data_IF_134816243537
#
_entry.id   IF_134816243537
#
_cell.length_a   1.000
_cell.length_b   1.000
_cell.length_c   1.000
_cell.angle_alpha   90.00
_cell.angle_beta   90.00
_cell.angle_gamma   90.00
#
_symmetry.space_group_name_H-M   'P 1'
#
loop_
_entity.id
_entity.type
_entity.pdbx_description
1 polymer ?
#
# COMPACT_ATOMS: atom_id res chain seq x y z
N UNK A 1 2.18 16.21 22.29
CA UNK A 1 0.92 16.60 21.06
C UNK A 1 0.93 15.60 20.20
N UNK A 2 -0.38 15.56 19.96
CA UNK A 2 -1.07 14.35 19.26
C UNK A 2 -1.70 15.23 17.51
N UNK A 3 -1.02 14.57 17.10
CA UNK A 3 -0.70 15.02 15.37
C UNK A 3 -2.12 14.97 14.68
N UNK A 4 -2.70 15.62 14.29
CA UNK A 4 -3.78 15.84 13.19
C UNK A 4 -3.58 14.81 11.79
N UNK A 5 -4.34 14.31 10.61
CA UNK A 5 -4.16 13.62 9.81
C UNK A 5 -3.39 14.36 8.99
N UNK A 6 -3.57 15.77 8.77
CA UNK A 6 -2.88 16.75 8.52
C UNK A 6 -1.47 17.21 8.20
N UNK A 7 -1.08 17.05 9.48
CA UNK A 7 0.25 17.05 10.35
C UNK A 7 1.17 16.07 10.08
N UNK A 8 0.40 15.11 9.94
CA UNK A 8 1.04 13.36 9.85
C UNK A 8 1.33 13.41 8.06
N UNK A 9 0.97 13.96 7.16
CA UNK A 9 0.77 14.04 5.79
C UNK A 9 2.63 14.13 5.79
N UNK A 10 2.52 16.06 6.40
CA UNK A 10 3.73 16.57 6.00
C UNK A 10 4.76 15.61 7.14
N UNK A 11 4.76 14.66 8.31
CA UNK A 11 5.73 14.09 8.88
C UNK A 11 5.64 12.57 8.16
N UNK A 12 5.37 11.91 7.24
CA UNK A 12 5.81 10.89 6.46
C UNK A 12 6.00 10.87 5.61
N UNK A 13 5.45 12.40 4.85
CA UNK A 13 6.30 13.16 3.66
C UNK A 13 7.45 13.19 3.99
N UNK A 14 8.27 13.97 4.79
CA UNK A 14 9.15 14.05 5.41
C UNK A 14 10.41 12.70 5.77
N UNK A 15 9.79 11.80 6.37
CA UNK A 15 10.42 10.44 6.14
C UNK A 15 10.42 9.91 4.84
N UNK A 16 9.95 10.13 3.80
CA UNK A 16 10.17 9.76 2.60
C UNK A 16 10.72 10.85 1.52
N UNK A 17 11.19 12.10 2.92
CA UNK A 17 11.95 12.87 1.89
C UNK A 17 11.49 13.85 1.15
N UNK A 18 10.27 14.09 0.95
CA UNK A 18 10.02 15.30 0.36
C UNK A 18 10.34 16.24 0.92
N UNK A 19 10.25 17.27 -0.18
CA UNK A 19 10.27 19.05 0.65
C UNK A 19 9.00 19.12 1.23
N UNK A 20 8.73 20.44 2.31
CA UNK A 20 7.24 20.98 2.45
C UNK A 20 6.49 21.56 1.42
N UNK A 21 7.20 22.40 -0.15
CA UNK A 21 6.55 22.76 -1.15
C UNK A 21 5.83 21.88 -1.38
N UNK A 22 6.44 20.30 -2.16
CA UNK A 22 5.81 19.66 -2.90
C UNK A 22 4.50 18.96 -1.77
N UNK A 23 4.90 18.56 -0.55
CA UNK A 23 3.44 18.34 0.08
C UNK A 23 2.61 19.34 -0.02
N UNK A 24 2.96 20.64 -0.22
CA UNK A 24 1.84 21.80 0.01
C UNK A 24 1.28 21.44 -1.58
N UNK A 25 2.09 21.22 -2.22
CA UNK A 25 1.73 21.08 -3.53
C UNK A 25 0.14 19.84 -3.82
N UNK A 26 0.47 18.86 -3.53
CA UNK A 26 0.21 17.87 -3.28
C UNK A 26 -0.72 17.12 -2.42
N UNK A 27 -1.20 18.35 -1.17
CA UNK A 27 -2.15 18.59 -0.41
C UNK A 27 -4.04 17.82 -0.44
N UNK A 28 -4.30 18.51 -1.15
CA UNK A 28 -5.32 18.17 -1.98
C UNK A 28 -5.32 17.21 -2.82
N UNK A 29 -4.78 16.47 -2.95
CA UNK A 29 -4.74 15.04 -4.37
C UNK A 29 -4.46 14.03 -2.93
N UNK A 30 -3.78 14.27 -1.23
CA UNK A 30 -3.92 12.70 -1.01
C UNK A 30 -4.99 13.27 -0.47
N UNK A 31 -5.16 14.21 0.22
CA UNK A 31 -6.82 14.06 1.24
C UNK A 31 -7.84 13.82 0.45
N UNK A 32 -7.79 13.46 -1.01
CA UNK A 32 -8.77 13.22 -1.98
C UNK A 32 -8.73 12.13 -2.24
N UNK A 33 -7.25 11.41 -2.40
CA UNK A 33 -6.99 9.76 -2.20
C UNK A 33 -7.57 9.22 -1.19
N UNK A 34 -7.08 9.94 -0.31
CA UNK A 34 -6.92 8.98 1.16
C UNK A 34 -8.74 8.92 2.20
N UNK A 35 -10.14 9.63 0.69
CA UNK A 35 -11.14 10.02 1.78
C UNK A 35 -11.31 10.69 2.91
N UNK A 36 -9.97 11.13 3.41
CA UNK A 36 -10.36 11.11 4.98
C UNK A 36 -10.64 12.60 5.45
N UNK A 37 -11.57 13.42 4.28
CA UNK A 37 -11.61 15.02 4.15
C UNK A 37 -12.25 15.36 5.67
N UNK A 38 -13.13 14.98 5.72
CA UNK A 38 -14.01 15.02 6.75
C UNK A 38 -13.34 15.19 8.13
N UNK A 39 -12.46 14.30 8.11
CA UNK A 39 -11.35 14.06 9.40
C UNK A 39 -9.75 14.23 9.14
N UNK A 40 -9.63 15.11 8.32
CA UNK A 40 -8.11 15.37 7.93
C UNK A 40 -7.10 16.23 9.36
N UNK A 41 -8.30 17.27 9.80
CA UNK A 41 -7.58 17.79 10.95
C UNK A 41 -7.90 17.50 12.13
N UNK A 42 -8.75 15.60 12.45
CA UNK A 42 -8.59 15.10 13.94
C UNK A 42 -7.57 14.89 14.25
N UNK A 43 -7.23 14.57 14.92
CA UNK A 43 -6.11 13.85 16.00
C UNK A 43 -6.24 12.27 15.42
N UNK A 44 -4.61 11.69 14.22
CA UNK A 44 -4.49 10.09 13.93
C UNK A 44 -4.72 9.40 15.28
N UNK A 45 -4.69 9.61 16.70
CA UNK A 45 -5.03 8.62 17.98
C UNK A 45 -6.45 8.51 17.71
N UNK A 46 -7.44 8.49 17.23
CA UNK A 46 -8.91 8.83 16.97
C UNK A 46 -9.09 7.77 15.55
N UNK A 47 -8.32 7.57 14.98
CA UNK A 47 -8.31 6.59 13.46
C UNK A 47 -8.26 5.52 13.71
N UNK A 48 -9.36 4.94 13.04
CA UNK A 48 -9.25 3.33 13.04
C UNK A 48 -8.08 2.80 12.29
N UNK A 49 -7.59 2.07 12.41
CA UNK A 49 -6.75 0.69 11.74
C UNK A 49 -7.02 0.93 10.15
N UNK A 50 -8.19 1.30 9.22
CA UNK A 50 -8.31 1.07 8.24
C UNK A 50 -8.22 2.79 7.93
N UNK A 51 -8.37 3.93 8.62
CA UNK A 51 -7.77 5.42 8.47
C UNK A 51 -6.51 5.74 8.37
N UNK A 52 -6.08 4.82 8.96
CA UNK A 52 -4.40 4.78 8.93
C UNK A 52 -3.74 4.30 8.16
N UNK A 53 -4.17 3.22 7.60
CA UNK A 53 -3.83 2.79 6.42
C UNK A 53 -4.07 3.37 5.22
N UNK A 54 -5.09 4.04 5.14
CA UNK A 54 -5.48 4.86 3.83
C UNK A 54 -4.72 6.36 3.65
N UNK A 55 -4.51 6.85 5.30
CA UNK A 55 -3.45 8.02 5.00
C UNK A 55 -2.10 7.82 4.63
N UNK A 56 -1.48 6.35 5.34
CA UNK A 56 -0.05 6.39 4.77
C UNK A 56 0.09 5.61 3.34
N UNK A 57 -0.93 5.28 3.11
CA UNK A 57 -0.63 4.30 1.41
C UNK A 57 -1.03 5.66 0.41
N UNK A 58 -1.47 6.80 1.00
CA UNK A 58 -1.51 7.99 -0.32
C UNK A 58 -0.46 8.88 -0.23
N UNK A 59 0.41 8.64 0.97
CA UNK A 59 1.17 9.53 1.17
C UNK A 59 2.37 8.76 0.28
N UNK A 60 2.68 7.43 0.55
CA UNK A 60 3.62 6.80 0.24
C UNK A 60 3.73 6.11 -1.46
N UNK A 61 2.60 6.72 -2.31
CA UNK A 61 1.88 6.01 -3.39
C UNK A 61 2.31 7.74 -4.12
N UNK A 62 2.46 8.63 -3.98
CA UNK A 62 2.22 10.01 -4.67
C UNK A 62 3.53 10.64 -5.19
N UNK A 63 4.24 9.16 -5.29
CA UNK A 63 5.81 9.90 -6.10
C UNK A 63 5.78 8.18 -6.79
N UNK A 64 6.25 7.64 -7.77
CA UNK A 64 6.57 6.87 -8.43
C UNK A 64 8.35 6.73 -8.30
N UNK A 65 7.97 5.61 -7.13
CA UNK A 65 9.74 5.13 -6.83
C UNK A 65 10.06 3.85 -7.45
N UNK A 66 11.63 3.92 -7.32
CA UNK A 66 12.15 2.92 -8.17
C UNK A 66 11.29 1.46 -7.69
N UNK A 67 10.77 0.96 -6.21
CA UNK A 67 10.87 -0.01 -5.61
C UNK A 67 9.92 0.20 -4.61
N UNK A 68 8.51 -0.45 -4.80
CA UNK A 68 7.79 0.18 -3.99
C UNK A 68 7.29 -1.56 -2.74
N UNK A 69 7.46 -1.47 -1.64
CA UNK A 69 7.25 -2.50 -0.82
C UNK A 69 5.88 -2.68 -0.06
N UNK A 70 5.08 -3.24 -0.42
CA UNK A 70 3.43 -3.30 0.18
C UNK A 70 3.66 -4.83 0.74
N UNK A 71 3.35 -4.27 2.42
CA UNK A 71 2.86 -5.65 3.35
C UNK A 71 0.97 -5.19 3.98
N UNK A 72 0.72 -6.30 3.71
CA UNK A 72 -1.10 -6.30 3.64
C UNK A 72 -1.93 -4.96 3.46
N UNK A 73 -1.18 -4.22 2.85
CA UNK A 73 -1.83 -2.78 2.76
C UNK A 73 -2.96 -2.43 2.15
N UNK A 74 -2.95 -3.63 1.18
CA UNK A 74 -4.29 -3.37 0.64
C UNK A 74 -5.63 -4.84 0.81
N UNK A 75 -5.58 -5.25 2.42
CA UNK A 75 -6.20 -5.80 2.92
C UNK A 75 -7.41 -5.10 3.45
N UNK A 76 -6.64 -3.76 3.90
CA UNK A 76 -7.72 -2.82 5.06
C UNK A 76 -8.24 -1.49 4.12
N UNK A 77 -9.44 -1.40 4.78
CA UNK A 77 -10.47 -0.58 4.08
C UNK A 77 -11.48 -1.37 3.40
N UNK A 78 -12.70 -0.49 2.85
CA UNK A 78 -13.60 -0.97 2.35
C UNK A 78 -13.60 -1.86 1.02
N UNK A 79 -14.50 -2.12 0.08
CA UNK A 79 -14.29 -2.43 -1.05
C UNK A 79 -13.88 -1.52 -1.71
N UNK A 80 -14.53 -0.17 -1.41
CA UNK A 80 -14.18 0.96 -2.93
C UNK A 80 -12.87 1.11 -3.10
N UNK A 81 -12.55 1.57 -1.31
CA UNK A 81 -10.72 1.56 -1.11
C UNK A 81 -9.66 0.59 -2.12
N UNK A 82 -10.56 -0.13 -1.64
CA UNK A 82 -9.04 -1.78 -2.42
C UNK A 82 -9.11 -1.43 -3.46
N UNK A 83 -10.62 -1.07 -4.54
CA UNK A 83 -10.36 -1.33 -5.68
C UNK A 83 -9.44 0.07 -6.35
N UNK A 84 -9.34 0.95 -5.81
CA UNK A 84 -8.72 2.69 -6.24
C UNK A 84 -7.51 1.77 -5.73
N UNK A 85 -6.67 1.66 -4.61
CA UNK A 85 -5.32 1.56 -3.92
C UNK A 85 -5.09 0.13 -5.21
N UNK A 86 -5.60 -0.80 -5.56
CA UNK A 86 -5.03 -1.66 -6.44
C UNK A 86 -4.94 -1.03 -7.96
N UNK A 87 -5.93 -0.38 -8.30
CA UNK A 87 -5.52 0.03 -9.62
C UNK A 87 -4.29 1.62 -9.40
N UNK A 88 -4.18 2.18 -8.36
CA UNK A 88 -3.08 2.96 -8.05
C UNK A 88 -1.35 2.28 -8.32
N UNK A 89 -1.68 1.20 -8.25
CA UNK A 89 -0.37 0.48 -7.94
C UNK A 89 -0.04 -0.46 -9.17
N UNK A 90 -0.92 -0.76 -9.73
CA UNK A 90 -1.02 -1.37 -11.35
C UNK A 90 -0.73 -0.49 -12.35
N UNK A 91 -1.21 1.24 -11.98
CA UNK A 91 -0.58 2.31 -12.80
C UNK A 91 0.98 2.62 -12.81
N UNK A 92 1.45 2.06 -11.41
CA UNK A 92 3.03 2.32 -11.03
C UNK A 92 3.89 1.33 -11.84
N UNK A 93 3.17 0.05 -11.73
CA UNK A 93 3.96 -1.31 -12.11
C UNK A 93 3.64 -0.91 -13.91
N UNK A 94 2.72 -0.40 -14.53
CA UNK A 94 2.80 -0.25 -15.98
C UNK A 94 3.63 1.06 -16.50
N UNK A 95 4.22 1.70 -15.44
CA UNK A 95 5.38 2.58 -15.35
C UNK A 95 6.39 2.40 -15.16
N UNK A 96 6.74 1.18 -14.93
CA UNK A 96 8.10 0.26 -14.93
C UNK A 96 8.50 0.41 -13.05
N UNK A 97 7.69 0.78 -12.37
CA UNK A 97 8.06 0.77 -10.65
C UNK A 97 8.57 -0.78 -10.36
N UNK A 98 8.85 -1.44 -9.90
CA UNK A 98 9.03 -2.82 -9.08
C UNK A 98 8.23 -2.94 -7.85
N UNK A 99 7.57 -3.82 -7.64
CA UNK A 99 6.46 -3.70 -6.50
C UNK A 99 7.05 -5.24 -5.79
N UNK A 100 7.29 -4.71 -4.70
CA UNK A 100 6.99 -6.24 -3.30
C UNK A 100 6.03 -5.94 -2.56
N UNK A 101 4.82 -7.06 -2.94
CA UNK A 101 3.54 -7.18 -2.30
C UNK A 101 3.70 -8.34 -1.44
N UNK A 102 3.53 -8.43 -0.25
CA UNK A 102 3.61 -9.36 0.71
C UNK A 102 2.21 -9.40 1.07
N UNK A 103 1.56 -10.53 0.61
CA UNK A 103 0.01 -10.80 0.86
C UNK A 103 -0.12 -12.37 2.05
N UNK A 104 -1.35 -12.62 2.23
CA UNK A 104 -1.79 -14.47 2.46
C UNK A 104 -3.09 -14.77 1.57
N UNK A 105 -3.30 -13.54 0.89
CA UNK A 105 -4.61 -13.69 -0.46
C UNK A 105 -3.66 -13.74 -1.64
N UNK A 106 -4.26 -15.25 -1.50
CA UNK A 106 -3.46 -15.95 -3.14
C UNK A 106 -4.49 -15.25 -4.21
N UNK A 107 -5.51 -14.85 -4.03
CA UNK A 107 -6.33 -14.33 -5.46
C UNK A 107 -5.44 -12.42 -5.10
N UNK A 108 -5.25 -11.62 -4.21
CA UNK A 108 -4.61 -10.71 -4.93
C UNK A 108 -3.21 -10.91 -5.33
N UNK A 109 -2.85 -11.71 -4.60
CA UNK A 109 -1.09 -12.48 -5.70
C UNK A 109 -1.01 -12.50 -7.66
N UNK A 110 -2.27 -13.58 -6.99
CA UNK A 110 -2.96 -14.50 -8.67
C UNK A 110 -3.16 -12.35 -9.33
N UNK A 111 -4.05 -11.65 -8.80
CA UNK A 111 -4.30 -10.55 -9.85
C UNK A 111 -3.24 -9.68 -10.00
N UNK A 112 -2.22 -9.37 -9.11
CA UNK A 112 -1.35 -8.02 -9.31
C UNK A 112 0.26 -7.98 -9.32
N UNK A 113 0.34 -9.55 -9.58
CA UNK A 113 1.72 -10.26 -9.15
C UNK A 113 1.88 -10.73 -10.65
N UNK A 114 3.21 -11.06 -11.26
CA UNK A 114 3.58 -12.09 -12.31
C UNK A 114 4.49 -12.99 -11.66
N UNK A 115 5.16 -12.75 -10.47
CA UNK A 115 6.11 -13.55 -10.25
C UNK A 115 5.57 -14.02 -8.83
N UNK A 116 5.96 -15.00 -7.93
CA UNK A 116 5.71 -15.33 -6.63
C UNK A 116 7.04 -16.01 -5.63
N UNK A 117 7.14 -15.70 -4.54
CA UNK A 117 7.94 -16.54 -3.93
C UNK A 117 7.14 -16.94 -2.44
N UNK A 118 7.54 -18.13 -2.25
CA UNK A 118 6.55 -18.90 -0.99
C UNK A 118 7.60 -19.17 0.05
N UNK A 119 7.48 -18.48 1.16
CA UNK A 119 8.16 -18.62 2.13
C UNK A 119 7.16 -19.05 4.04
N UNK A 120 8.77 -20.40 4.04
CA UNK A 120 7.89 -20.44 5.47
C UNK A 120 8.96 -21.09 6.42
N UNK A 121 8.45 -20.48 7.48
CA UNK A 121 9.52 -20.84 8.76
C UNK A 121 11.31 -19.54 8.06
N UNK A 122 10.93 -18.48 7.04
CA UNK A 122 12.05 -18.09 7.30
C UNK A 122 13.01 -18.70 5.86
N UNK A 123 12.21 -19.85 5.12
CA UNK A 123 13.15 -20.69 3.69
C UNK A 123 12.65 -20.16 2.63
N UNK A 124 12.61 -20.16 1.19
CA UNK A 124 11.82 -20.39 0.70
C UNK A 124 11.79 -21.69 -0.13
N UNK A 125 10.65 -21.93 -0.34
CA UNK A 125 10.44 -23.19 -0.50
C UNK A 125 9.64 -23.71 -1.74
N UNK A 126 9.45 -22.20 -2.62
CA UNK A 126 9.22 -22.12 -3.91
C UNK A 126 9.06 -20.94 -4.57
N UNK A 127 9.25 -20.68 -5.32
CA UNK A 127 10.03 -19.36 -6.25
C UNK A 127 9.86 -19.44 -8.03
N UNK A 128 8.87 -18.38 -8.66
CA UNK A 128 8.82 -18.60 -10.02
C UNK A 128 7.59 -18.24 -10.68
N UNK A 129 6.75 -18.60 -11.67
CA UNK A 129 5.22 -18.33 -11.99
C UNK A 129 4.75 -18.19 -10.74
N UNK A 130 3.44 -17.45 -11.15
CA UNK A 130 2.65 -17.45 -10.39
C UNK A 130 1.61 -18.89 -9.98
N UNK A 131 1.33 -19.08 -11.33
CA UNK A 131 0.59 -20.61 -11.15
C UNK A 131 1.31 -21.60 -10.80
N UNK A 132 3.20 -21.78 -10.98
CA UNK A 132 4.16 -23.13 -10.22
C UNK A 132 3.89 -23.09 -8.56
N UNK A 133 3.93 -21.67 -8.11
CA UNK A 133 4.02 -20.89 -6.52
C UNK A 133 2.73 -21.18 -5.95
N UNK A 134 1.48 -21.07 -6.75
CA UNK A 134 -0.01 -20.72 -6.28
C UNK A 134 -0.10 -22.38 -5.85
N UNK A 135 -0.12 -23.71 -6.75
CA UNK A 135 -0.13 -24.81 -6.56
C UNK A 135 0.81 -25.77 -5.17
N UNK A 136 1.97 -24.92 -5.20
CA UNK A 136 2.71 -25.38 -4.14
C UNK A 136 1.95 -25.18 -2.72
N UNK A 137 1.45 -23.37 -2.59
CA UNK A 137 0.64 -23.23 -1.56
C UNK A 137 -0.51 -23.67 -1.56
N UNK A 138 -1.36 -23.97 -2.42
CA UNK A 138 -2.47 -24.87 -2.31
C UNK A 138 -2.95 -26.21 -1.85
N UNK A 139 -1.63 -27.28 -2.11
CA UNK A 139 -1.33 -28.65 -1.53
C UNK A 139 -0.70 -28.45 -0.26
N UNK A 140 -0.18 -27.38 0.14
CA UNK A 140 0.40 -27.05 1.95
C UNK A 140 -0.79 -26.45 2.34
N UNK A 141 -1.99 -26.01 2.60
CA UNK A 141 -2.99 -25.55 2.83
C UNK A 141 -4.15 -26.45 3.21
N UNK A 142 -4.20 -27.32 1.91
CA UNK A 142 -4.89 -28.37 2.54
C UNK A 142 -4.64 -29.79 3.55
#
# INVERSE_FOLDING_TARGET
QQYTGRENIYLYGAVLGFSKKFLDEKLDEIIEFSELGKFIDVPVKNYSSGMKSRLGFSVATLVEPDILILDEVLSVGDAKFRKKSEAKIMSMFDKGVTVLFVSHSLDQVKRLCNKAILLEKGKIISHGSIEEVSKVYEEKTK
#
